data_IF_225666473430
#
_entry.id   IF_225666473430
#
_cell.length_a   1.000
_cell.length_b   1.000
_cell.length_c   1.000
_cell.angle_alpha   90.00
_cell.angle_beta   90.00
_cell.angle_gamma   90.00
#
_symmetry.space_group_name_H-M   'P 1'
#
loop_
_entity.id
_entity.type
_entity.pdbx_description
1 polymer ?
#
# COMPACT_ATOMS: atom_id res chain seq x y z
N UNK A 1 20.14 -19.41 -29.69
CA UNK A 1 20.23 -20.37 -28.85
C UNK A 1 18.73 -19.87 -28.19
N UNK A 2 17.52 -20.72 -28.30
CA UNK A 2 16.08 -20.39 -27.88
C UNK A 2 15.75 -21.32 -26.42
N UNK A 3 15.56 -19.97 -25.48
CA UNK A 3 15.40 -20.40 -24.57
C UNK A 3 14.12 -20.94 -24.31
N UNK A 4 13.45 -22.37 -24.15
CA UNK A 4 12.09 -23.31 -24.05
C UNK A 4 11.91 -22.52 -22.27
N UNK A 5 11.06 -21.81 -22.35
CA UNK A 5 10.01 -21.78 -21.15
C UNK A 5 9.44 -22.84 -20.51
N UNK A 6 9.90 -23.56 -19.37
CA UNK A 6 9.98 -24.64 -18.71
C UNK A 6 8.01 -24.37 -17.91
N UNK A 7 7.07 -25.07 -18.69
CA UNK A 7 5.89 -24.53 -18.46
C UNK A 7 6.13 -26.18 -16.78
N UNK A 8 5.42 -25.53 -16.23
CA UNK A 8 5.49 -25.95 -14.68
C UNK A 8 4.06 -26.81 -14.77
N UNK A 9 3.78 -27.95 -14.99
CA UNK A 9 2.66 -29.00 -14.93
C UNK A 9 2.19 -29.35 -13.84
N UNK A 10 1.32 -28.41 -13.03
CA UNK A 10 0.62 -29.03 -11.48
C UNK A 10 -0.63 -29.86 -11.80
N UNK A 11 0.34 -31.62 -11.85
CA UNK A 11 -0.71 -32.86 -11.11
C UNK A 11 -1.42 -32.41 -10.37
N UNK A 12 -2.35 -32.83 -10.47
CA UNK A 12 -3.24 -33.96 -9.26
C UNK A 12 -4.07 -32.74 -8.46
N UNK A 13 -5.10 -31.83 -8.73
CA UNK A 13 -6.88 -32.25 -8.46
C UNK A 13 -6.72 -32.08 -6.53
N UNK A 14 -5.96 -31.43 -6.08
CA UNK A 14 -6.39 -31.18 -4.44
C UNK A 14 -5.41 -29.75 -3.69
N UNK A 15 -4.95 -28.98 -4.17
CA UNK A 15 -4.40 -28.16 -4.07
C UNK A 15 -5.21 -26.67 -3.79
N UNK A 16 -5.34 -26.45 -2.46
CA UNK A 16 -6.53 -25.40 -1.91
C UNK A 16 -6.00 -23.72 -2.95
N UNK A 17 -4.99 -23.51 -3.55
CA UNK A 17 -5.00 -22.77 -4.52
C UNK A 17 -5.86 -23.07 -6.24
N UNK A 18 -6.25 -24.31 -6.11
CA UNK A 18 -7.33 -24.54 -7.43
C UNK A 18 -8.50 -23.86 -6.65
N UNK A 19 -8.84 -23.85 -5.84
CA UNK A 19 -10.53 -23.18 -5.75
C UNK A 19 -10.21 -21.96 -5.66
N UNK A 20 -9.18 -20.79 -5.67
CA UNK A 20 -8.98 -19.27 -5.74
C UNK A 20 -9.07 -19.32 -7.77
N UNK A 21 -9.20 -20.19 -8.37
CA UNK A 21 -9.48 -20.14 -9.98
C UNK A 21 -10.13 -21.08 -10.52
N UNK A 22 -11.47 -20.81 -9.97
CA UNK A 22 -12.46 -21.68 -10.55
C UNK A 22 -12.66 -21.25 -12.11
N UNK A 23 -13.00 -22.01 -12.96
CA UNK A 23 -13.29 -22.06 -14.08
C UNK A 23 -14.37 -20.87 -14.56
N UNK A 24 -14.23 -19.95 -15.06
CA UNK A 24 -15.61 -18.89 -15.00
C UNK A 24 -16.19 -19.23 -15.93
N UNK A 25 -17.88 -19.40 -15.66
CA UNK A 25 -18.75 -20.12 -16.81
C UNK A 25 -18.60 -19.06 -17.77
N UNK A 26 -18.77 -19.89 -19.07
CA UNK A 26 -18.90 -19.13 -20.18
C UNK A 26 -19.70 -17.48 -20.34
N UNK A 27 -19.35 -16.80 -20.82
CA UNK A 27 -20.39 -15.42 -21.03
C UNK A 27 -21.48 -16.13 -21.72
N UNK A 28 -22.36 -15.87 -21.07
CA UNK A 28 -24.14 -15.68 -21.37
C UNK A 28 -24.13 -15.43 -22.31
N UNK A 29 -23.53 -14.02 -23.27
CA UNK A 29 -23.13 -13.21 -24.51
C UNK A 29 -22.39 -14.23 -25.22
N UNK A 30 -22.53 -14.99 -26.24
CA UNK A 30 -21.51 -16.28 -26.92
C UNK A 30 -20.80 -14.85 -28.03
N UNK A 31 -21.27 -13.93 -28.20
CA UNK A 31 -20.86 -13.46 -29.39
C UNK A 31 -20.32 -11.52 -28.94
N UNK A 32 -18.74 -11.13 -29.02
CA UNK A 32 -18.83 -9.50 -29.07
C UNK A 32 -19.65 -8.87 -30.33
N UNK A 33 -20.29 -7.81 -29.80
CA UNK A 33 -21.42 -7.10 -30.73
C UNK A 33 -20.21 -6.80 -31.73
N UNK A 34 -20.53 -7.26 -33.16
CA UNK A 34 -19.95 -7.34 -33.90
C UNK A 34 -20.07 -5.81 -34.53
N UNK A 35 -19.41 -4.76 -34.40
CA UNK A 35 -19.91 -3.24 -34.37
C UNK A 35 -20.12 -3.12 -36.10
N UNK A 36 -21.32 -2.34 -36.10
CA UNK A 36 -21.71 -2.17 -37.10
C UNK A 36 -21.10 -1.35 -37.99
N UNK A 37 -20.66 -1.51 -39.22
CA UNK A 37 -20.14 -0.50 -40.36
C UNK A 37 -20.87 0.41 -40.75
N UNK A 38 -21.78 1.29 -40.27
CA UNK A 38 -23.19 1.83 -40.62
C UNK A 38 -22.63 3.26 -40.46
N UNK A 39 -21.52 3.84 -41.06
CA UNK A 39 -21.13 5.30 -41.24
C UNK A 39 -19.55 5.58 -41.90
N UNK A 40 -19.46 6.26 -42.56
CA UNK A 40 -18.39 7.04 -42.65
C UNK A 40 -18.01 7.70 -41.97
N UNK A 41 -16.78 6.92 -40.90
CA UNK A 41 -15.77 8.16 -39.88
C UNK A 41 -15.68 9.45 -40.22
N UNK A 42 -16.70 10.25 -39.69
CA UNK A 42 -16.58 11.91 -39.20
C UNK A 42 -14.94 12.00 -39.06
N UNK A 43 -14.19 12.31 -39.62
CA UNK A 43 -12.78 12.45 -39.21
C UNK A 43 -12.47 13.19 -38.39
N UNK A 44 -12.82 13.02 -37.07
CA UNK A 44 -12.12 12.83 -35.76
C UNK A 44 -10.37 12.91 -35.79
N UNK A 45 -9.81 13.90 -35.67
CA UNK A 45 -8.33 13.61 -35.62
C UNK A 45 -7.94 12.79 -34.56
N UNK A 46 -7.32 11.95 -34.87
CA UNK A 46 -6.87 11.03 -34.04
C UNK A 46 -6.33 11.54 -32.53
N UNK A 47 -7.51 11.35 -31.45
CA UNK A 47 -6.90 11.91 -30.38
C UNK A 47 -6.02 10.79 -29.82
N UNK A 48 -4.75 11.32 -29.78
CA UNK A 48 -3.94 10.68 -28.93
C UNK A 48 -4.25 10.22 -27.39
N UNK A 49 -3.90 8.75 -27.41
CA UNK A 49 -4.44 8.27 -26.01
C UNK A 49 -3.66 8.71 -25.01
N UNK A 50 -4.20 9.94 -24.05
CA UNK A 50 -3.76 10.36 -23.35
C UNK A 50 -3.65 9.78 -22.04
N UNK A 51 -2.86 9.04 -21.89
CA UNK A 51 -1.78 8.32 -20.88
C UNK A 51 -2.11 9.04 -19.46
N UNK A 52 -3.00 8.75 -18.74
CA UNK A 52 -3.12 9.15 -17.26
C UNK A 52 -1.98 8.76 -16.70
N UNK A 53 -0.24 8.29 -17.07
CA UNK A 53 0.45 8.13 -16.65
C UNK A 53 1.71 8.67 -16.62
N UNK A 54 1.42 10.32 -16.70
CA UNK A 54 2.27 11.50 -16.38
C UNK A 54 2.74 11.62 -15.35
N UNK A 55 1.02 11.82 -14.45
CA UNK A 55 1.14 11.89 -12.85
C UNK A 55 2.39 10.72 -12.00
N UNK A 56 2.07 9.83 -12.51
CA UNK A 56 2.78 8.41 -11.50
C UNK A 56 4.68 8.27 -11.90
N UNK A 57 4.83 9.09 -13.42
CA UNK A 57 5.87 8.97 -14.20
C UNK A 57 6.79 10.41 -12.88
N UNK A 58 5.77 11.26 -12.69
CA UNK A 58 6.46 12.56 -12.08
C UNK A 58 6.94 11.39 -10.55
N UNK A 59 6.01 10.51 -10.14
CA UNK A 59 6.01 9.96 -8.90
C UNK A 59 7.37 9.07 -8.49
N UNK A 60 8.03 9.11 -9.29
CA UNK A 60 9.02 8.04 -9.12
C UNK A 60 9.97 8.01 -7.98
N UNK A 61 9.52 7.48 -6.62
CA UNK A 61 10.33 7.06 -5.40
C UNK A 61 11.18 5.77 -5.76
N UNK A 62 12.78 6.28 -5.53
CA UNK A 62 13.63 5.53 -5.45
C UNK A 62 13.82 4.64 -4.45
N UNK A 63 12.47 4.99 -3.07
CA UNK A 63 12.73 4.02 -1.87
C UNK A 63 11.76 3.15 -2.30
N UNK A 64 12.67 1.53 -1.96
CA UNK A 64 11.91 0.43 -2.07
C UNK A 64 10.37 0.29 -1.53
N UNK A 65 9.84 -0.08 -1.47
CA UNK A 65 8.15 0.47 -1.22
C UNK A 65 7.88 -0.29 0.42
N UNK A 66 8.73 -1.50 0.57
CA UNK A 66 8.64 -2.02 2.18
C UNK A 66 9.48 -1.36 3.09
N UNK A 67 10.29 0.14 2.63
CA UNK A 67 10.83 0.80 3.53
C UNK A 67 10.27 2.18 3.54
N UNK A 68 9.28 2.29 2.54
CA UNK A 68 8.86 3.76 2.67
C UNK A 68 8.12 3.82 4.26
N UNK A 69 7.17 3.47 4.45
CA UNK A 69 6.37 3.51 5.53
C UNK A 69 7.14 4.03 6.74
N UNK A 70 8.72 2.89 7.04
CA UNK A 70 9.64 3.72 7.72
C UNK A 70 10.03 4.64 8.01
N UNK A 71 10.11 5.09 6.28
CA UNK A 71 11.42 6.35 6.26
C UNK A 71 10.22 7.53 6.25
N UNK A 72 8.86 7.15 5.79
CA UNK A 72 8.27 8.42 6.03
C UNK A 72 7.52 8.52 7.24
N UNK A 73 7.61 8.01 8.33
CA UNK A 73 7.29 7.84 10.11
C UNK A 73 8.62 8.46 10.26
N UNK A 74 9.93 7.86 10.44
CA UNK A 74 11.28 9.15 10.74
C UNK A 74 11.45 10.56 10.14
N UNK A 75 10.47 10.44 8.59
CA UNK A 75 10.68 11.77 8.47
C UNK A 75 9.71 12.78 9.33
N UNK A 76 8.39 12.19 9.53
CA UNK A 76 7.64 12.87 10.10
C UNK A 76 7.55 13.13 11.82
N UNK A 77 8.35 12.48 12.30
CA UNK A 77 8.99 12.64 13.45
C UNK A 77 10.04 13.55 13.89
N UNK A 78 10.33 13.92 12.62
CA UNK A 78 11.27 15.22 12.85
C UNK A 78 13.00 14.46 12.90
N UNK A 79 12.83 13.17 13.13
CA UNK A 79 14.44 12.35 12.73
C UNK A 79 15.28 12.74 12.26
N UNK A 80 14.57 13.29 10.84
CA UNK A 80 15.51 12.98 9.33
C UNK A 80 14.58 13.87 8.41
N UNK A 81 15.42 15.24 7.62
CA UNK A 81 15.25 16.19 6.87
C UNK A 81 14.27 15.98 5.54
N UNK A 82 13.58 16.13 4.83
CA UNK A 82 12.71 15.94 3.67
C UNK A 82 13.25 15.58 2.80
N UNK A 83 14.47 15.52 2.28
CA UNK A 83 15.51 14.75 1.13
C UNK A 83 16.62 13.69 1.45
N UNK A 84 17.16 13.79 3.25
CA UNK A 84 17.58 12.63 3.84
C UNK A 84 17.44 11.67 3.57
N UNK A 85 18.29 10.38 3.40
CA UNK A 85 18.61 8.85 3.11
C UNK A 85 18.19 8.53 4.73
N UNK A 86 17.79 7.07 4.87
CA UNK A 86 17.67 6.66 6.46
C UNK A 86 19.47 6.36 6.83
N UNK A 87 19.47 6.92 8.12
CA UNK A 87 21.28 7.10 8.04
C UNK A 87 20.76 5.57 9.47
N UNK A 88 21.63 5.11 10.14
CA UNK A 88 21.64 4.40 11.33
C UNK A 88 21.39 5.15 12.37
N UNK A 89 21.79 6.13 12.59
CA UNK A 89 21.45 7.27 13.63
C UNK A 89 19.65 7.63 14.23
N UNK A 90 19.27 7.50 12.84
CA UNK A 90 18.41 7.91 12.82
C UNK A 90 17.37 6.44 12.76
N UNK A 91 17.60 5.26 12.70
CA UNK A 91 16.93 4.25 12.66
C UNK A 91 17.50 4.01 14.49
N UNK A 92 18.28 4.23 14.79
CA UNK A 92 18.52 3.96 16.79
C UNK A 92 17.50 4.86 17.00
N UNK A 93 17.38 6.08 17.04
CA UNK A 93 16.92 7.52 17.26
C UNK A 93 15.36 6.76 17.55
N UNK A 94 14.45 6.19 16.67
CA UNK A 94 13.46 5.43 16.19
C UNK A 94 13.45 4.37 17.28
N UNK A 95 14.03 3.49 17.43
CA UNK A 95 14.17 2.75 18.10
C UNK A 95 13.80 3.46 19.51
N UNK A 96 15.06 4.36 20.47
CA UNK A 96 14.55 5.08 21.96
C UNK A 96 13.79 5.81 21.69
N UNK A 97 13.06 6.02 20.78
CA UNK A 97 11.59 7.12 20.99
C UNK A 97 10.81 6.36 21.65
N UNK A 98 10.54 4.79 21.36
CA UNK A 98 9.73 4.17 22.42
C UNK A 98 10.36 3.83 23.91
N UNK A 99 11.46 3.88 24.21
CA UNK A 99 12.28 3.91 25.75
C UNK A 99 11.65 4.61 26.19
N UNK A 100 11.06 6.04 25.55
CA UNK A 100 10.14 6.77 26.81
C UNK A 100 8.50 7.20 26.40
N UNK A 101 7.39 7.42 27.05
CA UNK A 101 5.85 7.63 26.63
C UNK A 101 6.13 8.56 25.86
N UNK A 102 5.65 8.19 24.63
CA UNK A 102 5.81 9.29 23.12
C UNK A 102 4.61 10.47 23.48
N UNK A 103 5.23 11.54 22.91
CA UNK A 103 4.69 13.24 23.19
C UNK A 103 3.08 13.28 22.49
N UNK A 104 2.42 13.76 22.45
CA UNK A 104 0.89 14.02 21.84
C UNK A 104 1.22 14.32 20.80
N UNK A 105 2.13 14.69 20.25
CA UNK A 105 3.03 15.19 18.94
C UNK A 105 3.04 14.21 18.15
N UNK A 106 3.29 13.43 18.39
CA UNK A 106 4.21 11.89 18.06
C UNK A 106 3.09 10.88 18.11
N UNK A 107 2.09 10.68 18.95
CA UNK A 107 1.01 10.11 18.79
C UNK A 107 -0.27 10.65 17.50
N UNK A 108 0.06 11.79 17.43
CA UNK A 108 -1.13 12.55 16.58
C UNK A 108 -0.45 12.38 15.04
N UNK A 109 0.78 12.27 15.00
CA UNK A 109 1.26 12.18 13.38
C UNK A 109 1.30 10.36 13.19
N UNK A 110 1.71 9.75 14.26
CA UNK A 110 1.30 8.27 14.24
C UNK A 110 0.15 7.91 13.72
N UNK A 111 -1.15 8.34 14.64
CA UNK A 111 -2.39 8.15 14.18
C UNK A 111 -2.92 8.99 12.83
N UNK A 112 -2.14 9.74 12.17
CA UNK A 112 -2.58 10.41 11.07
C UNK A 112 -1.73 8.76 9.82
N UNK A 113 -0.82 8.58 9.87
CA UNK A 113 -0.24 7.64 9.01
C UNK A 113 -0.94 6.48 9.15
N UNK A 114 -0.84 5.91 10.37
CA UNK A 114 -1.44 4.32 10.49
C UNK A 114 -2.99 4.45 10.35
N UNK A 115 -3.76 5.29 10.46
CA UNK A 115 -5.11 5.46 11.02
C UNK A 115 -5.87 4.84 12.53
N UNK A 116 -4.62 4.65 13.20
CA UNK A 116 -4.67 4.16 14.36
C UNK A 116 -5.28 5.25 15.89
N UNK A 117 -6.33 5.22 16.24
CA UNK A 117 -7.01 5.94 17.26
C UNK A 117 -5.61 6.61 18.49
N UNK A 118 -6.03 7.76 18.38
CA UNK A 118 -4.91 8.46 19.33
C UNK A 118 -4.95 8.08 20.80
N UNK A 119 -6.48 7.53 21.68
CA UNK A 119 -6.33 6.79 22.96
C UNK A 119 -5.60 5.69 22.86
N UNK A 120 -5.74 4.66 21.75
CA UNK A 120 -5.28 3.56 21.98
C UNK A 120 -3.66 3.78 21.94
N UNK A 121 -3.47 4.29 21.26
CA UNK A 121 -2.02 4.70 20.72
C UNK A 121 -1.26 5.26 22.17
N UNK A 122 -2.44 6.45 22.93
CA UNK A 122 -1.57 6.64 24.62
C UNK A 122 -1.65 5.54 25.28
N UNK A 123 -2.35 4.69 25.28
CA UNK A 123 -2.90 3.55 26.13
C UNK A 123 -1.38 2.63 25.96
N UNK A 124 -1.16 2.62 24.90
CA UNK A 124 0.15 1.51 24.01
C UNK A 124 1.21 2.04 24.50
N UNK A 125 1.31 3.15 23.93
CA UNK A 125 2.74 4.29 24.26
C UNK A 125 2.93 4.57 25.88
N UNK A 126 2.05 4.47 26.64
CA UNK A 126 2.40 5.14 27.84
C UNK A 126 2.74 3.97 29.23
N UNK A 127 2.48 3.00 28.36
CA UNK A 127 3.04 1.51 29.63
C UNK A 127 1.94 1.66 30.68
N UNK A 128 1.13 1.90 30.44
CA UNK A 128 -0.08 1.27 31.48
C UNK A 128 -0.95 0.61 31.10
N UNK A 129 -0.96 -0.80 31.88
CA UNK A 129 -2.24 -1.94 31.98
C UNK A 129 -3.38 -1.49 31.91
N UNK A 130 -3.79 -2.48 31.46
CA UNK A 130 -5.50 -2.16 31.06
C UNK A 130 -6.29 -1.77 32.26
N UNK A 131 -5.96 -1.07 33.82
CA UNK A 131 -6.34 -0.40 34.58
C UNK A 131 -6.95 0.64 34.46
N UNK A 132 -6.77 1.74 33.58
CA UNK A 132 -7.45 3.27 33.49
C UNK A 132 -8.39 3.02 32.96
N UNK A 133 -9.50 1.80 32.70
CA UNK A 133 -10.69 1.74 32.16
C UNK A 133 -11.51 1.37 33.70
N UNK A 134 -11.12 1.11 34.49
CA UNK A 134 -12.03 0.77 35.76
C UNK A 134 -12.35 1.96 36.79
N UNK A 135 -11.95 3.19 36.64
CA UNK A 135 -12.41 4.41 37.49
C UNK A 135 -13.06 5.55 36.85
N UNK A 136 -14.60 4.76 36.20
CA UNK A 136 -14.95 5.79 35.24
C UNK A 136 -16.93 4.90 35.22
N UNK A 137 -16.82 4.35 36.68
CA UNK A 137 -17.99 3.98 36.97
C UNK A 137 -18.38 3.38 38.48
N UNK A 138 -18.81 4.75 39.49
CA UNK A 138 -18.79 4.87 40.74
C UNK A 138 -19.39 5.86 41.24
#
# INVERSE_FOLDING_TARGET
MMQQVMQLHLNGANHPAQRLFVDTPSPIIATQPTRRSAAPPKSRAASVPVRHSMHQAAQQSSVPVAKRASLLLVKRLGMLGPKEKMTAKAAEALIRCFDEPLTDEDISIIAKLTRLDPAALRIAGSMAGPDADADAAA
#
